data_IF_774637766436
#
_entry.id   IF_774637766436
#
_cell.length_a   1.000
_cell.length_b   1.000
_cell.length_c   1.000
_cell.angle_alpha   90.00
_cell.angle_beta   90.00
_cell.angle_gamma   90.00
#
_symmetry.space_group_name_H-M   'P 1'
#
loop_
_entity.id
_entity.type
_entity.pdbx_description
1 polymer ?
#
# COMPACT_ATOMS: atom_id res chain seq x y z
N UNK A 1 -66.31 21.87 25.95
CA UNK A 1 -65.34 22.43 25.35
C UNK A 1 -65.00 21.45 24.40
N UNK A 2 -65.50 21.55 23.08
CA UNK A 2 -64.72 20.53 21.97
C UNK A 2 -64.75 21.11 20.68
N UNK A 3 -65.05 22.24 19.96
CA UNK A 3 -65.26 22.96 19.11
C UNK A 3 -63.83 23.61 18.97
N UNK A 4 -63.25 24.11 19.52
CA UNK A 4 -61.84 25.13 19.33
C UNK A 4 -60.31 24.28 19.53
N UNK A 5 -60.49 22.66 19.65
CA UNK A 5 -59.76 21.97 19.27
C UNK A 5 -59.16 21.40 17.89
N UNK A 6 -60.32 21.13 17.30
CA UNK A 6 -60.35 20.73 16.15
C UNK A 6 -60.13 21.80 14.97
N UNK A 7 -60.42 23.40 14.94
CA UNK A 7 -60.13 24.36 14.38
C UNK A 7 -58.52 24.32 14.44
N UNK A 8 -57.31 24.39 15.55
CA UNK A 8 -56.36 24.34 16.03
C UNK A 8 -55.55 23.84 15.06
N UNK A 9 -56.03 22.32 14.94
CA UNK A 9 -55.17 21.40 14.58
C UNK A 9 -55.45 20.95 13.23
N UNK A 10 -56.69 21.66 12.60
CA UNK A 10 -56.38 22.10 10.97
C UNK A 10 -55.78 23.64 10.58
N UNK A 11 -55.15 24.29 11.03
CA UNK A 11 -54.85 25.35 10.89
C UNK A 11 -53.21 25.40 10.73
N UNK A 12 -53.00 23.99 12.19
CA UNK A 12 -51.31 23.88 12.19
C UNK A 12 -50.72 22.75 11.28
N UNK A 13 -51.48 21.80 10.45
CA UNK A 13 -51.66 21.03 9.54
C UNK A 13 -51.31 21.73 8.14
N UNK A 14 -52.29 22.91 8.24
CA UNK A 14 -52.24 23.18 6.79
C UNK A 14 -50.91 24.25 6.66
N UNK A 15 -50.34 25.24 7.60
CA UNK A 15 -49.42 25.87 7.82
C UNK A 15 -48.03 25.16 7.82
N UNK A 16 -48.39 23.44 7.99
CA UNK A 16 -47.07 22.54 7.89
C UNK A 16 -46.97 22.23 6.27
N UNK A 17 -48.12 22.25 5.55
CA UNK A 17 -48.35 21.78 4.26
C UNK A 17 -47.35 22.49 3.18
N UNK A 18 -48.16 24.43 3.97
CA UNK A 18 -47.48 25.28 2.91
C UNK A 18 -46.06 25.73 3.44
N UNK A 19 -45.12 24.86 4.74
CA UNK A 19 -43.82 25.47 4.50
C UNK A 19 -42.86 23.45 3.87
N UNK A 20 -43.62 22.79 3.54
CA UNK A 20 -43.06 22.22 2.84
C UNK A 20 -43.27 22.56 1.50
N UNK A 21 -44.36 22.79 1.07
CA UNK A 21 -44.59 23.08 -0.19
C UNK A 21 -43.21 24.26 -0.82
N UNK A 22 -43.36 25.10 0.28
CA UNK A 22 -41.95 25.91 -0.02
C UNK A 22 -40.71 25.75 0.08
N UNK A 23 -40.30 24.45 1.19
CA UNK A 23 -39.27 24.05 0.93
C UNK A 23 -38.83 22.91 0.06
N UNK A 24 -40.03 22.49 -0.74
CA UNK A 24 -39.84 21.72 -1.72
C UNK A 24 -39.18 22.44 -3.27
N UNK A 25 -40.18 24.05 -3.39
CA UNK A 25 -39.79 24.64 -4.58
C UNK A 25 -38.07 25.20 -4.59
N UNK A 26 -38.03 25.77 -3.17
CA UNK A 26 -36.37 26.39 -3.26
C UNK A 26 -35.30 25.18 -3.32
N UNK A 27 -35.68 23.57 -3.30
CA UNK A 27 -34.75 22.74 -3.52
C UNK A 27 -34.89 22.82 -5.31
N UNK A 28 -35.69 22.96 -5.82
CA UNK A 28 -35.78 22.44 -6.84
C UNK A 28 -35.30 23.69 -7.87
N UNK A 29 -35.65 25.09 -7.21
CA UNK A 29 -34.74 25.78 -7.53
C UNK A 29 -33.49 25.86 -7.65
N UNK A 30 -33.14 25.51 -7.01
CA UNK A 30 -31.12 25.36 -6.12
C UNK A 30 -30.58 24.03 -7.34
N UNK A 31 -31.52 23.03 -7.52
CA UNK A 31 -31.23 21.61 -8.63
C UNK A 31 -30.85 22.80 -9.92
N UNK A 32 -32.01 23.45 -10.22
CA UNK A 32 -31.57 24.12 -11.26
C UNK A 32 -30.43 24.72 -11.71
N UNK A 33 -30.69 25.81 -10.83
CA UNK A 33 -29.21 27.09 -10.54
C UNK A 33 -28.17 25.96 -10.86
N UNK A 34 -28.28 25.15 -10.37
CA UNK A 34 -26.92 23.97 -10.03
C UNK A 34 -26.61 23.34 -11.75
N UNK A 35 -27.63 22.80 -11.93
CA UNK A 35 -27.31 22.32 -13.69
C UNK A 35 -26.82 23.23 -14.45
N UNK A 36 -27.64 24.59 -14.68
CA UNK A 36 -27.86 25.47 -15.23
C UNK A 36 -26.25 26.02 -15.30
N UNK A 37 -25.16 26.44 -13.82
CA UNK A 37 -24.42 26.81 -13.88
C UNK A 37 -22.86 25.50 -14.29
N UNK A 38 -23.63 24.31 -14.24
CA UNK A 38 -22.70 23.58 -14.64
C UNK A 38 -22.82 22.91 -16.69
N UNK A 39 -23.57 23.62 -16.81
CA UNK A 39 -23.89 23.11 -18.38
C UNK A 39 -22.97 24.52 -18.83
N UNK A 40 -23.51 26.10 -18.30
CA UNK A 40 -22.83 27.16 -18.80
C UNK A 40 -21.25 26.63 -18.48
N UNK A 41 -20.42 26.02 -17.70
CA UNK A 41 -19.23 26.48 -17.46
C UNK A 41 -18.97 25.31 -17.93
N UNK A 42 -19.60 24.19 -18.37
CA UNK A 42 -19.07 22.77 -19.23
C UNK A 42 -18.91 23.34 -20.81
N UNK A 43 -20.14 24.16 -21.16
CA UNK A 43 -19.55 25.03 -22.78
C UNK A 43 -18.89 26.18 -22.37
N UNK A 44 -18.46 26.76 -21.81
CA UNK A 44 -17.42 27.99 -21.95
C UNK A 44 -16.20 27.16 -21.74
N UNK A 45 -15.73 26.09 -21.19
CA UNK A 45 -14.78 25.59 -21.60
C UNK A 45 -14.65 24.18 -22.69
N UNK A 46 -15.55 24.29 -23.01
CA UNK A 46 -15.52 23.85 -25.09
C UNK A 46 -14.53 24.83 -26.08
N UNK A 47 -15.44 26.00 -25.70
CA UNK A 47 -15.05 27.75 -26.21
C UNK A 47 -13.88 27.38 -26.18
N UNK A 48 -12.92 27.71 -24.94
CA UNK A 48 -11.48 28.48 -24.91
C UNK A 48 -10.13 27.54 -25.66
N UNK A 49 -10.66 26.93 -26.82
CA UNK A 49 -9.51 25.66 -27.40
C UNK A 49 -9.40 26.04 -28.93
N UNK A 50 -9.79 27.11 -29.26
CA UNK A 50 -9.19 27.33 -30.64
C UNK A 50 -8.89 28.87 -31.17
N UNK A 51 -7.98 28.78 -31.67
CA UNK A 51 -7.01 29.25 -32.15
C UNK A 51 -6.03 30.96 -30.89
N UNK A 52 -4.90 30.99 -31.22
CA UNK A 52 -3.51 32.06 -31.57
C UNK A 52 -2.70 31.86 -31.59
N UNK A 53 -2.29 31.42 -32.86
CA UNK A 53 -0.40 31.30 -32.91
C UNK A 53 -0.48 32.74 -33.11
N UNK A 54 0.60 33.09 -32.48
CA UNK A 54 1.31 34.53 -32.91
C UNK A 54 2.63 34.09 -32.81
N UNK A 55 3.37 34.36 -34.05
CA UNK A 55 4.70 34.38 -34.86
C UNK A 55 5.54 35.79 -34.31
N UNK A 56 6.46 35.21 -33.61
CA UNK A 56 7.63 35.64 -33.18
C UNK A 56 9.06 35.34 -33.33
N UNK A 57 9.73 36.08 -34.58
CA UNK A 57 10.93 35.94 -35.04
C UNK A 57 11.68 35.91 -34.24
N UNK A 58 13.06 35.18 -33.77
CA UNK A 58 14.46 35.26 -33.28
C UNK A 58 15.42 34.72 -33.77
N UNK A 59 16.37 35.08 -34.52
CA UNK A 59 17.27 34.69 -35.59
C UNK A 59 18.22 33.57 -35.10
N UNK A 60 18.64 32.86 -35.74
CA UNK A 60 19.29 31.56 -35.75
C UNK A 60 21.13 31.84 -35.78
N UNK A 61 21.28 31.88 -34.60
CA UNK A 61 22.80 31.65 -34.52
C UNK A 61 23.14 30.38 -34.46
N UNK A 62 23.96 30.01 -35.74
CA UNK A 62 24.72 28.71 -35.94
C UNK A 62 26.13 28.50 -34.87
N UNK A 63 25.87 27.62 -34.10
CA UNK A 63 26.99 26.96 -33.17
C UNK A 63 27.45 26.01 -33.78
N UNK A 64 28.77 25.67 -34.43
CA UNK A 64 29.01 23.81 -34.65
C UNK A 64 29.48 23.05 -34.14
N UNK A 65 28.46 22.10 -33.62
CA UNK A 65 29.13 20.92 -32.58
C UNK A 65 30.04 19.95 -33.22
N UNK A 66 31.39 19.81 -33.16
CA UNK A 66 31.64 18.71 -33.87
C UNK A 66 32.25 17.66 -32.51
N UNK A 67 31.64 16.39 -32.86
CA UNK A 67 31.72 15.10 -32.06
C UNK A 67 32.60 14.69 -31.25
N UNK A 68 32.87 14.91 -30.27
CA UNK A 68 34.33 13.98 -29.88
C UNK A 68 33.61 13.01 -29.12
N UNK A 69 34.02 11.78 -29.76
CA UNK A 69 33.43 10.40 -29.14
C UNK A 69 34.74 9.99 -28.05
N UNK A 70 34.20 9.82 -26.90
CA UNK A 70 34.96 9.00 -25.83
C UNK A 70 33.97 7.96 -25.12
N UNK A 71 34.12 6.83 -25.90
CA UNK A 71 33.77 5.50 -25.34
C UNK A 71 34.46 5.50 -23.98
N UNK A 72 34.30 6.11 -23.17
CA UNK A 72 34.54 5.32 -22.04
C UNK A 72 33.97 4.04 -21.42
N UNK A 73 35.05 3.18 -21.27
CA UNK A 73 34.37 1.84 -20.95
C UNK A 73 34.71 1.90 -20.09
N UNK A 74 33.62 1.55 -18.66
CA UNK A 74 33.85 1.17 -17.77
C UNK A 74 33.69 -0.19 -17.49
N UNK A 75 34.80 -0.79 -17.29
CA UNK A 75 35.13 -1.97 -17.12
C UNK A 75 34.32 -2.77 -15.65
N UNK A 76 33.32 -2.49 -15.09
CA UNK A 76 32.62 -3.08 -13.90
C UNK A 76 32.69 -4.85 -13.68
N UNK A 77 33.31 -4.93 -13.46
CA UNK A 77 33.23 -6.54 -13.10
C UNK A 77 32.38 -7.08 -12.55
N UNK A 78 31.14 -7.38 -13.43
CA UNK A 78 29.54 -7.92 -12.65
C UNK A 78 29.61 -9.25 -12.49
N UNK A 79 30.75 -10.17 -11.69
CA UNK A 79 30.30 -11.44 -11.48
C UNK A 79 28.64 -11.37 -10.48
N UNK A 80 27.71 -11.35 -10.96
CA UNK A 80 26.24 -11.92 -10.42
C UNK A 80 25.27 -11.36 -10.50
N UNK A 81 25.51 -10.15 -11.36
CA UNK A 81 23.95 -8.74 -11.52
C UNK A 81 23.23 -9.17 -12.75
N UNK A 82 23.86 -9.83 -13.90
CA UNK A 82 23.10 -10.35 -15.16
C UNK A 82 21.47 -11.22 -14.41
N UNK A 83 21.48 -12.13 -13.70
CA UNK A 83 20.43 -12.59 -13.59
C UNK A 83 19.37 -12.40 -12.62
N UNK A 84 19.61 -11.19 -11.88
CA UNK A 84 18.06 -10.40 -11.42
C UNK A 84 17.67 -9.17 -12.32
N UNK A 85 18.95 -8.56 -13.25
CA UNK A 85 18.11 -7.66 -14.52
C UNK A 85 16.75 -8.46 -14.82
N UNK A 86 16.44 -9.33 -15.16
CA UNK A 86 14.90 -9.45 -15.79
C UNK A 86 13.79 -9.42 -14.72
N UNK A 87 13.86 -9.49 -13.29
CA UNK A 87 12.63 -9.00 -12.44
C UNK A 87 12.04 -7.73 -11.97
N UNK A 88 12.65 -6.62 -12.75
CA UNK A 88 12.76 -5.28 -12.56
C UNK A 88 11.80 -4.50 -13.69
N UNK A 89 10.96 -3.65 -13.65
CA UNK A 89 10.21 -3.29 -14.62
C UNK A 89 11.83 -1.94 -15.26
N UNK A 90 12.62 -1.52 -14.65
CA UNK A 90 14.00 -1.07 -15.47
C UNK A 90 14.95 -1.10 -14.48
N UNK A 91 15.73 -2.13 -14.91
CA UNK A 91 16.91 -2.90 -13.83
C UNK A 91 17.86 -2.14 -13.92
N UNK A 92 18.28 -1.40 -15.05
CA UNK A 92 19.65 -0.46 -15.12
C UNK A 92 18.61 0.98 -13.76
N UNK A 93 17.46 1.18 -14.32
CA UNK A 93 17.24 2.71 -13.86
C UNK A 93 16.89 2.73 -12.13
N UNK A 94 16.71 1.20 -12.01
CA UNK A 94 16.86 0.44 -10.35
C UNK A 94 18.31 0.73 -9.88
N UNK A 95 18.81 -0.15 -10.47
CA UNK A 95 20.43 -0.10 -9.99
C UNK A 95 20.80 1.81 -9.66
N UNK A 96 21.12 2.33 -11.03
CA UNK A 96 21.73 3.99 -10.91
C UNK A 96 20.97 4.37 -9.43
N UNK A 97 19.46 4.62 -9.19
CA UNK A 97 18.36 4.98 -8.29
C UNK A 97 18.89 4.33 -7.01
N UNK A 98 18.91 3.15 -6.90
CA UNK A 98 18.99 2.66 -5.94
C UNK A 98 20.17 2.92 -5.43
N UNK A 99 21.57 3.43 -5.94
CA UNK A 99 23.09 3.57 -5.49
C UNK A 99 22.67 4.97 -5.18
N UNK A 100 22.40 6.27 -5.19
CA UNK A 100 22.32 7.13 -5.23
C UNK A 100 21.26 7.04 -4.01
N UNK A 101 19.69 6.82 -3.73
CA UNK A 101 19.75 6.37 -2.83
C UNK A 101 20.46 6.22 -1.55
N UNK A 102 21.35 5.33 -1.52
CA UNK A 102 22.11 4.91 -0.83
C UNK A 102 23.41 5.96 -0.54
N UNK A 103 23.71 7.05 -1.20
CA UNK A 103 24.86 7.79 -1.16
C UNK A 103 24.07 9.02 -0.09
N UNK A 104 22.78 9.13 -1.01
CA UNK A 104 22.34 10.56 -0.44
C UNK A 104 20.90 10.56 -0.15
N UNK A 105 20.31 9.55 0.13
CA UNK A 105 18.74 9.52 1.46
C UNK A 105 18.97 9.63 2.11
N UNK A 106 18.40 11.29 3.40
CA UNK A 106 18.18 11.24 4.48
C UNK A 106 17.05 11.81 5.25
N UNK A 107 16.79 11.11 6.17
CA UNK A 107 15.43 11.14 7.13
C UNK A 107 15.76 11.65 8.17
N UNK A 108 15.07 12.59 8.51
CA UNK A 108 14.88 13.60 9.87
C UNK A 108 13.50 12.43 10.59
N UNK A 109 13.83 11.80 12.18
CA UNK A 109 13.02 11.64 12.69
C UNK A 109 12.58 12.35 13.86
N UNK A 110 11.19 12.54 13.98
CA UNK A 110 10.75 13.68 15.17
C UNK A 110 10.78 13.10 16.31
N UNK A 111 11.82 13.79 16.84
CA UNK A 111 12.37 13.59 17.97
C UNK A 111 10.49 12.86 19.84
N UNK A 112 9.65 13.55 18.81
CA UNK A 112 8.88 12.99 20.28
C UNK A 112 7.98 12.05 20.24
N UNK A 113 8.36 10.75 19.55
CA UNK A 113 8.14 9.75 19.13
C UNK A 113 8.44 9.09 20.74
N UNK A 114 8.75 9.62 22.43
CA UNK A 114 8.97 9.12 22.66
C UNK A 114 8.76 8.02 23.70
N UNK A 115 9.54 6.97 24.03
CA UNK A 115 9.54 5.79 24.40
C UNK A 115 8.32 5.79 25.96
N UNK A 116 8.02 6.41 26.36
CA UNK A 116 7.32 7.07 28.22
C UNK A 116 5.58 6.89 27.17
N UNK A 117 5.47 7.66 26.25
CA UNK A 117 4.16 7.79 25.54
C UNK A 117 3.52 6.59 24.79
N UNK A 118 2.59 6.64 23.67
CA UNK A 118 2.00 5.77 22.87
C UNK A 118 2.76 5.04 21.90
N UNK A 119 3.86 5.95 21.32
CA UNK A 119 4.63 5.91 20.11
C UNK A 119 5.90 5.40 20.21
N UNK A 120 5.66 3.79 20.73
CA UNK A 120 6.97 3.14 21.07
C UNK A 120 6.85 1.96 19.70
N UNK A 121 8.13 1.92 19.59
CA UNK A 121 8.26 0.69 18.78
C UNK A 121 7.86 -0.65 19.12
N UNK A 122 7.06 -1.43 18.64
CA UNK A 122 6.91 -2.61 19.02
C UNK A 122 7.83 -3.70 19.76
N UNK A 123 7.75 -4.18 21.11
CA UNK A 123 8.71 -4.65 21.94
C UNK A 123 8.80 -5.68 21.20
N UNK A 124 8.01 -6.70 20.54
CA UNK A 124 8.33 -7.92 19.88
C UNK A 124 8.08 -8.07 18.38
N UNK A 125 8.87 -8.10 17.64
CA UNK A 125 9.21 -7.89 16.33
C UNK A 125 8.15 -9.19 15.85
N UNK A 126 7.05 -9.51 16.12
CA UNK A 126 6.52 -10.66 16.00
C UNK A 126 5.50 -10.57 15.41
N UNK A 127 4.73 -11.90 14.92
CA UNK A 127 3.19 -12.21 14.36
C UNK A 127 3.15 -10.68 13.52
N UNK A 128 1.52 -10.29 14.43
CA UNK A 128 0.83 -9.31 12.88
C UNK A 128 1.92 -8.02 12.79
N UNK A 129 2.25 -7.37 13.82
CA UNK A 129 2.72 -6.20 13.56
C UNK A 129 4.54 -6.38 12.96
N UNK A 130 5.01 -7.45 13.06
CA UNK A 130 6.32 -7.87 12.42
C UNK A 130 7.11 -6.37 11.54
N UNK A 131 6.28 -6.56 10.50
CA UNK A 131 6.75 -5.13 9.53
C UNK A 131 6.96 -4.12 10.35
N UNK A 132 5.86 -3.27 10.71
CA UNK A 132 6.00 -2.54 11.62
C UNK A 132 7.71 -1.87 12.23
N UNK A 133 7.29 -3.13 12.83
CA UNK A 133 8.38 -3.06 14.40
C UNK A 133 9.65 -2.89 13.86
N UNK A 134 10.11 -4.07 12.42
CA UNK A 134 11.53 -4.16 11.90
C UNK A 134 11.32 -2.72 11.36
N UNK A 135 10.71 -2.36 10.80
CA UNK A 135 10.96 -0.66 9.93
C UNK A 135 11.37 0.23 11.08
N UNK A 136 10.24 0.26 12.00
CA UNK A 136 10.94 1.28 13.32
C UNK A 136 12.51 1.04 13.69
N UNK A 137 12.32 -0.28 13.79
CA UNK A 137 13.73 -0.28 14.57
C UNK A 137 15.01 -0.25 13.14
N UNK A 138 14.96 -0.23 12.19
CA UNK A 138 15.94 -0.35 10.82
C UNK A 138 15.88 1.00 10.84
N UNK A 139 15.13 1.85 10.63
CA UNK A 139 15.07 3.45 10.25
C UNK A 139 16.27 3.93 11.27
N UNK A 140 15.86 3.42 12.67
CA UNK A 140 16.95 4.30 14.06
C UNK A 140 18.32 3.87 13.39
N UNK A 141 18.43 2.48 13.27
CA UNK A 141 19.68 2.10 13.49
C UNK A 141 20.55 2.06 11.97
N UNK A 142 19.85 2.94 10.72
CA UNK A 142 20.40 2.73 9.29
C UNK A 142 21.10 3.94 9.41
N UNK A 143 21.60 3.88 8.15
CA UNK A 143 22.57 5.50 7.25
C UNK A 143 21.57 6.28 6.84
N UNK A 144 20.59 5.96 6.73
CA UNK A 144 19.19 7.30 6.08
C UNK A 144 19.04 8.17 7.31
N UNK A 145 18.90 7.57 8.30
CA UNK A 145 19.27 8.96 9.64
C UNK A 145 19.89 10.07 9.66
N UNK A 146 19.18 11.21 9.53
CA UNK A 146 19.79 12.34 9.82
C UNK A 146 19.91 12.83 11.24
N UNK A 147 20.40 13.61 12.13
CA UNK A 147 20.13 14.37 12.78
C UNK A 147 20.02 15.81 12.35
N UNK A 148 20.12 16.33 11.43
CA UNK A 148 20.35 17.30 10.75
C UNK A 148 18.73 17.81 10.11
N UNK A 149 17.79 18.21 10.31
CA UNK A 149 16.52 18.49 9.82
C UNK A 149 16.74 19.71 8.17
N UNK A 150 17.66 20.12 8.18
CA UNK A 150 17.75 21.18 7.13
C UNK A 150 18.43 20.18 5.58
N UNK A 151 19.53 19.03 6.55
CA UNK A 151 19.94 17.87 5.26
C UNK A 151 18.88 16.66 4.86
N UNK A 152 17.68 16.50 5.53
CA UNK A 152 16.32 15.92 5.44
C UNK A 152 15.84 15.97 4.13
N UNK A 153 15.82 14.50 3.50
CA UNK A 153 14.95 14.37 2.17
C UNK A 153 13.16 14.53 2.53
N UNK A 154 12.96 13.77 3.75
CA UNK A 154 11.82 13.35 4.60
C UNK A 154 11.79 13.62 5.78
N UNK A 155 10.60 13.66 6.51
CA UNK A 155 10.55 13.33 7.35
C UNK A 155 9.81 12.02 8.23
N UNK A 156 9.99 11.48 9.00
CA UNK A 156 9.17 10.06 9.82
C UNK A 156 8.59 10.60 11.29
N UNK A 157 7.41 10.62 10.76
CA UNK A 157 6.64 10.54 12.36
C UNK A 157 6.06 9.24 12.92
N UNK A 158 7.33 9.07 13.99
CA UNK A 158 6.77 7.65 14.87
C UNK A 158 5.32 7.42 15.15
N UNK A 159 4.36 7.11 14.05
CA UNK A 159 2.85 7.11 15.10
C UNK A 159 3.13 5.50 15.08
N UNK A 160 2.69 5.35 16.54
CA UNK A 160 2.41 3.68 16.72
C UNK A 160 1.72 3.53 17.56
N UNK A 161 -0.32 2.83 17.24
CA UNK A 161 -1.08 3.01 17.71
C UNK A 161 -0.87 1.24 18.44
N UNK A 162 -0.31 0.56 18.45
CA UNK A 162 -0.38 -0.62 19.05
C UNK A 162 -0.61 -0.93 20.61
N UNK A 163 0.03 0.24 21.36
CA UNK A 163 -0.60 0.23 22.83
C UNK A 163 -1.48 0.99 23.20
N UNK A 164 -2.22 2.05 22.64
CA UNK A 164 -3.69 2.18 22.77
C UNK A 164 -4.53 0.96 22.56
N UNK A 165 -4.38 0.45 21.39
CA UNK A 165 -4.91 -1.12 22.08
C UNK A 165 -5.06 -2.11 22.90
N UNK A 166 -3.71 -2.16 23.45
CA UNK A 166 -3.86 -2.98 24.91
C UNK A 166 -4.11 -2.23 25.54
N UNK A 167 -4.54 -0.66 26.25
CA UNK A 167 -5.21 -0.08 26.88
C UNK A 167 -6.84 -0.19 26.81
N UNK A 168 -6.82 -0.82 26.25
CA UNK A 168 -8.46 -0.76 25.55
C UNK A 168 -9.25 0.77 25.40
N UNK A 169 -8.54 1.58 24.32
CA UNK A 169 -9.19 2.95 23.97
C UNK A 169 -9.66 2.52 22.55
N UNK A 170 -10.74 3.46 22.43
CA UNK A 170 -11.70 3.49 21.84
C UNK A 170 -11.00 4.16 20.17
N UNK A 171 -11.11 3.88 19.36
CA UNK A 171 -11.09 4.39 17.77
C UNK A 171 -11.14 6.03 17.52
N UNK A 172 -11.84 5.99 18.09
CA UNK A 172 -12.61 7.71 18.50
C UNK A 172 -11.29 8.45 18.97
N UNK A 173 -11.08 7.86 20.35
CA UNK A 173 -10.40 8.26 21.01
C UNK A 173 -8.51 8.08 20.41
N UNK A 174 -8.56 7.17 19.77
CA UNK A 174 -6.93 7.26 19.33
C UNK A 174 -7.02 8.34 18.26
N UNK A 175 -7.81 8.13 17.03
CA UNK A 175 -7.97 9.62 16.11
C UNK A 175 -7.58 10.78 17.16
N UNK A 176 -8.41 11.43 18.54
CA UNK A 176 -7.89 12.08 19.11
C UNK A 176 -6.68 12.59 19.76
N UNK A 177 -5.96 11.43 20.29
CA UNK A 177 -4.56 11.41 20.54
C UNK A 177 -3.39 11.65 19.34
N UNK A 178 -3.81 10.58 17.97
CA UNK A 178 -2.94 10.78 16.87
C UNK A 178 -3.07 12.39 16.69
N UNK A 179 -4.36 13.04 16.47
CA UNK A 179 -4.36 14.83 15.84
C UNK A 179 -3.50 15.08 16.71
N UNK A 180 -3.76 15.70 18.37
CA UNK A 180 -3.37 16.29 19.53
C UNK A 180 -1.49 15.68 19.05
N UNK A 181 -0.94 14.34 18.54
CA UNK A 181 0.51 14.42 18.60
C UNK A 181 0.66 15.20 17.03
N UNK A 182 0.03 15.27 16.08
CA UNK A 182 0.58 15.91 14.92
C UNK A 182 0.56 17.07 15.23
N UNK A 183 -1.07 17.95 15.82
CA UNK A 183 -0.76 19.12 16.09
C UNK A 183 0.17 19.89 16.92
N UNK A 184 0.98 18.94 18.11
CA UNK A 184 2.06 19.35 18.96
C UNK A 184 3.19 19.57 18.18
N UNK A 185 3.45 18.26 17.01
CA UNK A 185 4.43 18.56 16.01
C UNK A 185 4.68 19.61 15.27
N UNK A 186 3.11 20.32 14.98
CA UNK A 186 3.29 21.51 14.00
C UNK A 186 3.68 22.42 14.41
N UNK A 187 2.87 22.70 16.01
CA UNK A 187 3.24 23.83 16.81
C UNK A 187 4.98 23.79 17.30
N UNK A 188 4.98 22.89 17.47
CA UNK A 188 6.97 22.73 17.98
C UNK A 188 7.98 22.59 17.33
N UNK A 189 7.23 22.11 15.74
CA UNK A 189 8.80 22.51 14.95
C UNK A 189 8.49 23.08 13.24
N UNK A 190 9.39 23.46 13.07
CA UNK A 190 8.94 24.40 11.64
C UNK A 190 8.65 23.50 10.22
N UNK A 191 9.24 21.95 10.89
CA UNK A 191 9.37 21.37 9.62
C UNK A 191 7.75 21.37 8.63
N UNK A 192 7.17 20.66 9.49
CA UNK A 192 5.57 20.21 8.49
C UNK A 192 5.70 21.67 7.62
N UNK A 193 5.13 22.98 7.92
CA UNK A 193 4.53 23.87 7.31
C UNK A 193 5.38 24.28 6.24
N UNK A 194 7.06 23.87 5.87
CA UNK A 194 7.45 23.62 4.79
C UNK A 194 6.92 23.12 3.37
N UNK A 195 6.06 22.60 3.50
CA UNK A 195 5.49 21.40 2.79
C UNK A 195 4.14 20.72 2.95
N UNK A 196 3.55 21.56 4.34
CA UNK A 196 2.01 21.46 4.53
C UNK A 196 2.04 19.80 4.84
N UNK A 197 3.35 19.21 4.83
CA UNK A 197 3.26 17.49 5.47
C UNK A 197 3.43 16.25 4.23
N UNK A 198 3.62 17.03 2.80
CA UNK A 198 3.96 16.47 1.95
C UNK A 198 5.24 15.98 2.15
N UNK A 199 6.40 16.17 2.73
CA UNK A 199 7.36 15.55 2.93
C UNK A 199 7.83 14.80 4.51
N UNK A 200 6.42 14.71 4.60
CA UNK A 200 6.16 13.29 6.05
C UNK A 200 5.59 12.30 5.81
N UNK A 201 6.23 11.32 6.61
CA UNK A 201 5.43 10.05 6.21
C UNK A 201 5.63 9.28 7.07
N UNK A 202 4.62 8.30 7.64
CA UNK A 202 4.36 7.54 8.70
C UNK A 202 4.13 5.97 8.52
N UNK A 203 4.27 5.22 9.20
CA UNK A 203 4.10 3.30 9.33
C UNK A 203 2.43 3.17 9.83
N UNK A 204 1.76 2.45 9.11
CA UNK A 204 0.77 1.83 9.53
C UNK A 204 0.71 0.40 9.27
N UNK A 205 0.77 -0.50 9.72
CA UNK A 205 0.27 -2.17 9.51
C UNK A 205 -0.96 -2.12 10.29
N UNK A 206 -1.59 -2.81 9.96
CA UNK A 206 -2.80 -3.38 10.12
C UNK A 206 -4.01 -2.21 10.55
N UNK A 207 -5.33 -2.89 11.02
CA UNK A 207 -6.76 -2.07 11.30
C UNK A 207 -6.85 -0.97 11.97
N UNK A 208 -6.00 -1.34 13.19
CA UNK A 208 -5.48 -0.08 13.95
C UNK A 208 -4.87 0.82 14.09
N UNK A 209 -4.36 0.90 13.54
CA UNK A 209 -3.21 2.45 13.15
C UNK A 209 -4.17 2.93 11.85
N UNK A 210 -4.84 2.47 10.88
CA UNK A 210 -5.46 2.97 9.85
C UNK A 210 -6.88 3.61 10.29
N UNK A 211 -7.39 2.74 11.41
CA UNK A 211 -8.87 3.41 11.89
C UNK A 211 -8.15 4.63 12.94
N UNK A 212 -6.99 4.51 13.43
CA UNK A 212 -6.55 5.53 14.75
C UNK A 212 -5.92 7.11 13.54
N UNK A 213 -5.91 6.51 12.71
CA UNK A 213 -5.16 7.79 11.82
C UNK A 213 -6.37 8.29 10.73
N UNK A 214 -7.39 7.45 10.43
CA UNK A 214 -8.14 7.77 9.17
C UNK A 214 -9.07 8.95 9.49
N UNK A 215 -9.94 9.72 10.80
CA UNK A 215 -9.95 10.69 11.32
C UNK A 215 -9.04 11.90 11.38
N UNK A 216 -7.72 11.88 10.55
CA UNK A 216 -6.74 13.21 10.79
C UNK A 216 -6.60 13.53 9.56
N UNK A 217 -7.43 14.40 8.61
CA UNK A 217 -7.39 15.17 7.51
C UNK A 217 -6.37 15.16 6.74
N UNK A 218 -5.28 16.12 7.49
CA UNK A 218 -4.34 16.50 6.97
C UNK A 218 -3.02 15.66 7.10
N UNK A 219 -2.95 14.64 7.79
CA UNK A 219 -1.73 13.49 7.85
C UNK A 219 -2.74 12.91 6.86
N UNK A 220 -3.57 12.23 6.84
CA UNK A 220 -3.52 11.17 5.33
C UNK A 220 -3.60 12.05 3.99
N UNK A 221 -4.36 13.02 4.02
CA UNK A 221 -4.02 13.80 2.38
C UNK A 221 -2.59 14.18 2.40
N UNK A 222 -2.09 14.50 2.87
CA UNK A 222 -0.57 15.16 2.70
C UNK A 222 0.48 14.19 3.09
N UNK A 223 0.93 13.79 4.10
CA UNK A 223 2.00 13.05 4.14
C UNK A 223 1.70 11.76 3.43
N UNK A 224 2.68 11.26 3.01
CA UNK A 224 3.11 10.04 3.40
C UNK A 224 2.91 8.72 3.75
N UNK A 225 1.55 7.87 3.43
CA UNK A 225 1.35 6.93 3.86
C UNK A 225 2.31 5.58 4.04
N UNK A 226 2.98 5.02 4.63
CA UNK A 226 3.41 3.57 4.36
C UNK A 226 2.47 2.56 5.04
N UNK A 227 2.30 1.59 4.03
CA UNK A 227 0.87 0.65 4.59
C UNK A 227 1.10 -0.98 4.43
N UNK A 228 0.48 -1.85 5.12
CA UNK A 228 0.59 -3.18 4.79
C UNK A 228 -0.44 -3.98 3.90
N UNK A 229 -1.32 -2.97 3.92
CA UNK A 229 -2.05 -3.38 2.72
C UNK A 229 -3.28 -2.52 2.19
N UNK A 230 -2.73 -2.16 0.80
CA UNK A 230 -2.95 -0.40 0.31
C UNK A 230 -3.99 -0.88 -0.58
N UNK A 231 -5.24 -1.14 0.05
CA UNK A 231 -7.06 -0.83 -0.86
C UNK A 231 -6.97 0.59 -0.75
N UNK A 232 -7.58 0.78 -1.99
CA UNK A 232 -8.07 1.70 -2.37
C UNK A 232 -9.17 2.32 -1.98
N UNK A 233 -10.05 1.58 -0.95
CA UNK A 233 -10.96 1.06 -0.37
C UNK A 233 -11.07 2.15 1.15
N UNK A 234 -9.89 2.36 1.26
CA UNK A 234 -9.50 2.63 2.60
C UNK A 234 -8.65 3.72 2.70
N UNK A 235 -8.26 4.55 1.24
CA UNK A 235 -7.95 5.71 0.93
C UNK A 235 -6.56 5.93 1.11
N UNK A 236 -5.89 4.50 0.55
CA UNK A 236 -4.57 4.35 -0.43
C UNK A 236 -4.24 5.20 -1.60
N UNK A 237 -3.63 5.89 -1.76
CA UNK A 237 -3.18 6.77 -2.93
C UNK A 237 -2.09 6.34 -3.91
N UNK A 238 -1.83 5.74 -4.45
CA UNK A 238 -0.39 5.35 -5.14
C UNK A 238 0.73 5.82 -5.79
N UNK A 239 0.42 6.82 -6.05
CA UNK A 239 1.39 7.52 -6.26
C UNK A 239 1.19 8.97 -5.44
N UNK A 240 1.39 8.65 -4.26
CA UNK A 240 1.84 9.15 -2.46
C UNK A 240 2.03 8.12 -1.98
N UNK A 241 1.07 7.08 -1.73
CA UNK A 241 1.93 5.96 -0.55
C UNK A 241 2.12 4.80 -0.50
N UNK A 242 3.23 4.17 0.26
CA UNK A 242 3.75 2.98 0.01
C UNK A 242 3.00 1.35 -0.02
N UNK A 243 2.85 0.62 -0.08
CA UNK A 243 2.74 -0.64 -0.08
C UNK A 243 3.92 -1.26 1.13
N UNK A 244 3.88 -1.46 2.12
CA UNK A 244 4.87 -2.32 2.89
C UNK A 244 4.49 -3.85 3.02
N UNK A 245 5.94 -4.30 2.49
CA UNK A 245 5.23 -5.89 2.68
C UNK A 245 5.05 -6.53 4.23
N UNK A 246 4.14 -7.13 4.29
CA UNK A 246 3.88 -7.40 5.78
C UNK A 246 4.11 -8.90 5.90
N UNK A 247 4.67 -9.39 6.68
CA UNK A 247 5.39 -10.87 7.16
C UNK A 247 4.78 -11.44 8.32
N UNK A 248 4.94 -12.32 9.35
CA UNK A 248 5.07 -13.07 10.29
C UNK A 248 5.86 -13.44 10.34
N UNK A 249 7.12 -12.82 10.55
CA UNK A 249 8.15 -13.18 11.14
C UNK A 249 8.10 -13.64 12.73
N UNK A 250 8.95 -14.52 13.28
CA UNK A 250 10.26 -15.54 12.42
C UNK A 250 9.16 -16.33 11.81
N UNK A 251 9.97 -16.36 10.44
CA UNK A 251 9.26 -17.91 9.50
C UNK A 251 9.91 -19.26 10.45
N UNK A 252 8.29 -20.36 10.64
CA UNK A 252 8.73 -21.06 11.41
C UNK A 252 9.62 -22.97 10.64
N UNK A 253 9.66 -22.43 9.02
CA UNK A 253 10.50 -22.99 8.68
C UNK A 253 11.35 -21.97 7.42
N UNK A 254 12.36 -22.81 6.99
CA UNK A 254 13.44 -22.05 5.99
C UNK A 254 12.37 -21.09 4.43
N UNK A 255 13.48 -20.58 4.17
CA UNK A 255 12.41 -19.99 2.63
C UNK A 255 12.39 -21.76 1.62
N UNK A 256 11.90 -21.44 0.56
CA UNK A 256 11.74 -22.76 -0.49
C UNK A 256 12.54 -22.43 -1.36
N UNK A 257 13.03 -22.75 -1.59
CA UNK A 257 14.13 -22.85 -2.85
C UNK A 257 14.17 -23.59 -4.35
N UNK A 258 14.80 -24.19 -4.91
CA UNK A 258 13.84 -24.54 -6.58
C UNK A 258 13.91 -25.68 -6.29
N UNK A 259 12.40 -25.92 -5.34
CA UNK A 259 11.88 -27.05 -5.27
C UNK A 259 10.59 -27.36 -6.11
N UNK A 260 10.95 -27.05 -7.35
CA UNK A 260 9.86 -27.37 -8.07
C UNK A 260 9.07 -28.98 -8.31
N UNK A 261 9.79 -29.79 -7.99
CA UNK A 261 9.17 -30.89 -8.06
C UNK A 261 8.72 -31.38 -6.90
N UNK A 262 8.93 -31.01 -6.09
CA UNK A 262 8.12 -31.21 -4.85
C UNK A 262 6.64 -30.80 -4.48
N UNK A 263 6.17 -30.29 -5.27
CA UNK A 263 4.98 -29.33 -5.28
C UNK A 263 3.49 -30.06 -5.88
N UNK A 264 2.84 -30.74 -5.20
CA UNK A 264 2.15 -31.77 -5.80
C UNK A 264 0.53 -31.24 -5.60
N UNK A 265 0.44 -30.28 -4.97
CA UNK A 265 -1.20 -29.60 -4.66
C UNK A 265 -0.85 -28.64 -5.53
N UNK A 266 -2.01 -28.73 -6.42
CA UNK A 266 -2.28 -27.37 -7.18
C UNK A 266 -2.16 -25.94 -6.76
N UNK A 267 -3.16 -25.91 -5.74
CA UNK A 267 -3.40 -24.52 -5.09
C UNK A 267 -3.83 -24.99 -3.87
N UNK A 268 -3.13 -23.96 -2.95
CA UNK A 268 -3.74 -23.99 -1.49
C UNK A 268 -4.09 -22.22 -0.90
N UNK A 269 -5.13 -22.22 -0.41
CA UNK A 269 -5.71 -20.97 0.72
C UNK A 269 -6.29 -22.09 1.87
N UNK A 270 -5.86 -21.18 3.35
CA UNK A 270 -6.70 -21.13 4.16
C UNK A 270 -7.00 -19.85 4.92
N UNK A 271 -7.66 -19.35 5.55
CA UNK A 271 -8.79 -18.17 6.22
C UNK A 271 -10.30 -18.17 6.29
N UNK A 272 -10.42 -16.94 6.89
CA UNK A 272 -11.16 -16.55 7.11
C UNK A 272 -12.17 -15.86 5.62
N UNK A 273 -13.68 -16.41 5.95
CA UNK A 273 -14.52 -16.16 5.07
C UNK A 273 -15.18 -14.55 5.26
N UNK A 274 -13.80 -13.55 5.72
CA UNK A 274 -14.26 -12.18 5.75
C UNK A 274 -14.52 -11.19 4.59
N UNK A 275 -14.41 -11.57 3.41
CA UNK A 275 -14.63 -10.73 1.91
C UNK A 275 -15.86 -11.58 1.30
N UNK A 276 -16.36 -10.92 0.29
CA UNK A 276 -17.42 -11.78 -0.49
C UNK A 276 -16.41 -12.62 -1.23
N UNK A 277 -15.51 -11.94 -1.77
CA UNK A 277 -14.04 -13.64 -2.39
C UNK A 277 -13.97 -14.26 -1.59
N UNK A 278 -13.79 -14.42 -0.54
CA UNK A 278 -13.33 -15.36 0.12
C UNK A 278 -14.48 -16.01 0.59
N UNK A 279 -15.86 -15.81 1.01
CA UNK A 279 -16.89 -16.94 1.00
C UNK A 279 -17.26 -17.28 -0.20
N UNK A 280 -17.13 -17.08 -1.71
CA UNK A 280 -17.18 -17.69 -2.69
C UNK A 280 -16.07 -18.30 -2.93
N UNK A 281 -14.78 -18.09 -3.06
CA UNK A 281 -13.82 -19.19 -3.10
C UNK A 281 -13.84 -20.28 -2.25
N UNK A 282 -13.94 -20.06 -0.57
CA UNK A 282 -14.49 -20.94 0.27
C UNK A 282 -15.60 -21.98 -0.56
N UNK A 283 -16.82 -21.43 -0.64
CA UNK A 283 -17.92 -22.33 -1.50
C UNK A 283 -17.60 -22.82 -2.61
N UNK A 284 -16.93 -22.42 -3.29
CA UNK A 284 -16.73 -22.84 -4.92
C UNK A 284 -15.47 -24.26 -4.73
N UNK A 285 -14.96 -24.00 -3.89
CA UNK A 285 -14.10 -24.83 -4.09
C UNK A 285 -13.35 -26.19 -2.77
N UNK A 286 -13.97 -25.65 -1.51
CA UNK A 286 -13.48 -26.21 -0.25
C UNK A 286 -13.56 -28.47 -0.85
N UNK A 287 -14.29 -28.34 -1.50
CA UNK A 287 -14.42 -29.57 -1.62
C UNK A 287 -13.77 -30.61 -3.10
N UNK A 288 -12.90 -29.58 -3.36
CA UNK A 288 -11.80 -30.43 -4.89
C UNK A 288 -10.60 -30.98 -4.17
N UNK A 289 -10.41 -31.75 -4.88
CA UNK A 289 -9.54 -32.67 -4.81
C UNK A 289 -7.66 -32.06 -4.94
N UNK A 290 -8.12 -31.30 -5.91
CA UNK A 290 -6.51 -30.36 -5.95
C UNK A 290 -6.11 -29.13 -5.43
N UNK A 291 -7.10 -28.34 -5.76
CA UNK A 291 -6.73 -27.15 -4.63
C UNK A 291 -7.15 -27.57 -3.33
N UNK A 292 -6.59 -27.55 -2.22
CA UNK A 292 -7.02 -27.49 -0.81
C UNK A 292 -7.27 -26.04 -0.48
N UNK A 293 -8.47 -25.96 -0.28
CA UNK A 293 -9.27 -25.09 0.23
C UNK A 293 -9.82 -24.90 1.59
N UNK A 294 -9.66 -24.63 2.59
CA UNK A 294 -10.16 -24.48 3.85
C UNK A 294 -10.14 -22.95 4.61
N UNK A 295 -11.64 -23.10 4.85
CA UNK A 295 -11.92 -22.16 5.81
C UNK A 295 -12.15 -22.17 7.30
N UNK A 296 -11.10 -22.94 8.01
CA UNK A 296 -11.09 -23.33 9.01
C UNK A 296 -9.65 -22.57 9.86
N UNK A 297 -9.33 -22.07 10.61
CA UNK A 297 -8.34 -21.87 11.23
C UNK A 297 -7.10 -22.90 11.65
N UNK A 298 -6.15 -23.39 11.00
CA UNK A 298 -5.23 -24.14 11.57
C UNK A 298 -5.08 -23.57 12.93
N UNK A 299 -5.28 -25.01 13.80
CA UNK A 299 -5.40 -24.65 15.14
C UNK A 299 -4.21 -24.15 15.61
N UNK A 300 -3.55 -22.68 16.21
CA UNK A 300 -2.22 -22.20 16.37
C UNK A 300 -1.37 -22.97 16.90
N UNK A 301 -1.76 -23.89 17.85
CA UNK A 301 -0.88 -24.92 19.18
C UNK A 301 -0.15 -25.74 18.24
N UNK A 302 -0.57 -26.60 16.90
CA UNK A 302 -0.22 -27.54 16.35
C UNK A 302 -0.19 -27.08 14.63
N UNK A 303 -0.71 -26.21 14.75
CA UNK A 303 -0.78 -25.69 12.87
C UNK A 303 0.01 -24.95 12.49
N UNK A 304 0.76 -23.55 13.13
CA UNK A 304 2.06 -23.17 11.97
C UNK A 304 2.72 -23.86 11.29
N UNK A 305 3.09 -24.98 11.82
CA UNK A 305 4.33 -25.64 10.99
C UNK A 305 3.33 -27.07 9.99
N UNK A 306 2.34 -27.18 10.19
CA UNK A 306 1.19 -27.63 9.08
C UNK A 306 0.57 -26.67 8.23
N UNK A 307 0.71 -25.80 8.88
CA UNK A 307 -0.09 -24.49 7.52
C UNK A 307 0.43 -24.03 6.59
N UNK A 308 2.53 -24.14 7.29
CA UNK A 308 3.53 -23.48 6.67
C UNK A 308 3.98 -24.69 5.57
N UNK A 309 3.73 -25.78 6.10
CA UNK A 309 4.22 -27.15 5.26
C UNK A 309 3.27 -27.21 4.02
N UNK A 310 1.67 -26.61 3.97
CA UNK A 310 1.01 -26.32 2.48
C UNK A 310 0.84 -25.51 1.42
N UNK A 311 1.96 -24.29 2.36
CA UNK A 311 2.48 -23.31 1.40
C UNK A 311 3.83 -24.48 0.40
N UNK A 312 4.38 -24.85 1.20
CA UNK A 312 5.58 -25.79 0.71
C UNK A 312 5.45 -26.59 -0.54
N UNK A 313 4.36 -27.42 -0.15
CA UNK A 313 3.90 -28.60 -1.03
C UNK A 313 2.71 -28.09 -2.16
N UNK A 314 2.56 -26.85 -2.14
CA UNK A 314 1.23 -26.43 -3.52
C UNK A 314 2.04 -25.35 -4.45
N UNK A 315 1.88 -25.33 -6.02
CA UNK A 315 2.14 -24.80 -6.63
C UNK A 315 2.27 -23.57 -6.44
N UNK A 316 0.39 -23.48 -6.38
CA UNK A 316 -0.22 -22.00 -6.39
C UNK A 316 -0.46 -21.66 -4.79
N UNK A 317 -0.65 -20.05 -4.42
CA UNK A 317 -0.75 -19.88 -2.95
C UNK A 317 -1.95 -18.81 -3.48
N UNK A 318 -3.54 -18.95 -3.21
CA UNK A 318 -4.39 -17.76 -3.81
C UNK A 318 -4.55 -16.83 -2.87
N UNK A 319 -3.87 -15.88 -3.00
CA UNK A 319 -4.43 -14.94 -2.24
C UNK A 319 -5.75 -13.82 -2.37
N UNK A 320 -6.79 -14.21 -1.45
CA UNK A 320 -8.01 -13.21 -2.20
C UNK A 320 -8.31 -11.97 -1.10
N UNK A 321 -8.39 -10.54 -2.14
CA UNK A 321 -8.53 -9.99 -1.17
C UNK A 321 -9.31 -9.60 -0.15
N UNK A 322 -8.80 -9.25 1.05
CA UNK A 322 -9.62 -8.68 1.63
C UNK A 322 -10.48 -8.03 2.38
N UNK A 323 -11.56 -7.39 3.69
CA UNK A 323 -11.82 -6.90 4.15
C UNK A 323 -10.71 -5.80 5.17
N UNK A 324 -9.79 -7.09 5.78
CA UNK A 324 -8.76 -6.61 6.44
C UNK A 324 -7.46 -5.57 5.84
N UNK A 325 -7.26 -5.19 6.86
CA UNK A 325 -5.66 -4.44 6.25
C UNK A 325 -4.46 -5.26 6.81
N UNK A 326 -4.24 -6.45 6.37
CA UNK A 326 -3.25 -7.92 6.74
C UNK A 326 -4.27 -9.16 6.25
N UNK A 327 -2.92 -9.26 5.24
CA UNK A 327 -2.76 -10.53 4.75
C UNK A 327 -1.03 -10.39 4.26
N UNK A 328 -0.34 -11.57 5.16
CA UNK A 328 0.81 -11.62 5.52
C UNK A 328 0.95 -12.84 3.98
N UNK A 329 0.09 -13.25 3.72
CA UNK A 329 -0.56 -14.68 3.18
C UNK A 329 0.54 -14.29 1.38
N UNK A 330 0.87 -12.86 1.02
CA UNK A 330 1.51 -12.80 -0.24
C UNK A 330 3.17 -13.26 0.18
N UNK A 331 3.55 -12.59 1.74
CA UNK A 331 4.89 -12.29 1.97
C UNK A 331 5.12 -14.06 2.33
N UNK A 332 4.22 -14.90 2.86
CA UNK A 332 4.25 -16.39 3.31
C UNK A 332 3.88 -17.00 1.64
N UNK A 333 3.49 -16.83 1.09
CA UNK A 333 3.47 -17.22 -0.55
C UNK A 333 5.00 -17.17 -0.96
N UNK A 334 5.71 -16.04 -0.82
CA UNK A 334 6.89 -15.61 -1.68
C UNK A 334 8.28 -16.74 -0.66
N UNK A 335 7.70 -16.47 0.45
CA UNK A 335 8.58 -16.76 1.28
C UNK A 335 9.36 -18.48 1.21
N UNK A 336 7.54 -19.19 0.76
CA UNK A 336 7.64 -20.98 1.31
C UNK A 336 8.03 -21.27 -0.62
N UNK A 337 8.02 -20.16 -1.48
CA UNK A 337 8.04 -20.33 -3.15
C UNK A 337 7.00 -20.66 -3.58
N UNK A 338 6.04 -20.61 -3.03
CA UNK A 338 5.02 -20.78 -3.65
C UNK A 338 4.26 -19.93 -4.64
N UNK A 339 4.25 -20.23 -5.60
CA UNK A 339 3.36 -18.94 -6.95
C UNK A 339 2.02 -18.06 -6.05
N UNK A 340 2.27 -16.61 -6.31
CA UNK A 340 1.10 -15.89 -5.43
C UNK A 340 0.30 -15.83 -6.28
N UNK A 341 -0.90 -16.26 -6.05
CA UNK A 341 -2.08 -15.83 -7.57
C UNK A 341 -2.91 -14.42 -6.28
N UNK A 342 -2.40 -13.73 -6.83
CA UNK A 342 -3.11 -12.29 -6.67
C UNK A 342 -4.76 -12.54 -7.21
N UNK A 343 -5.71 -12.70 -6.01
CA UNK A 343 -7.31 -12.49 -6.88
C UNK A 343 -8.10 -11.50 -5.94
N UNK A 344 -7.78 -10.41 -6.55
CA UNK A 344 -8.33 -8.76 -6.35
C UNK A 344 -8.59 -8.43 -7.37
N UNK A 345 -9.98 -7.19 -7.45
CA UNK A 345 -9.58 -6.15 -8.37
C UNK A 345 -8.81 -4.75 -7.99
N UNK A 346 -8.80 -4.47 -6.55
CA UNK A 346 -7.90 -3.31 -6.26
C UNK A 346 -6.92 -3.64 -5.25
N UNK A 347 -6.17 -4.00 -5.31
CA UNK A 347 -4.80 -3.92 -4.94
C UNK A 347 -3.56 -3.88 -5.18
N UNK A 348 -2.85 -2.49 -4.80
CA UNK A 348 -1.71 -2.04 -4.64
C UNK A 348 -0.47 -3.25 -4.50
N UNK A 349 0.40 -3.57 -5.07
CA UNK A 349 1.31 -4.78 -4.86
C UNK A 349 2.41 -4.12 -3.99
N UNK A 350 2.70 -4.32 -2.82
CA UNK A 350 4.40 -4.21 -2.35
C UNK A 350 5.46 -4.23 -3.83
N UNK A 351 6.35 -2.96 -3.50
CA UNK A 351 6.90 -2.72 -4.79
C UNK A 351 6.89 -2.86 -6.27
N UNK A 352 5.19 -2.70 -6.60
CA UNK A 352 4.94 -2.72 -7.66
C UNK A 352 5.00 -1.99 -9.02
N UNK A 353 5.51 -0.77 -8.30
CA UNK A 353 6.31 -0.33 -9.25
C UNK A 353 8.02 -0.28 -9.72
N UNK A 354 8.82 -0.76 -9.04
CA UNK A 354 9.66 -1.48 -9.13
C UNK A 354 9.73 -2.92 -9.39
N UNK A 355 9.51 -3.93 -9.39
CA UNK A 355 9.33 -5.29 -9.52
C UNK A 355 8.21 -5.59 -10.69
N UNK A 356 8.28 -6.91 -11.33
CA UNK A 356 7.66 -6.96 -12.40
C UNK A 356 6.73 -8.31 -12.24
N UNK A 357 5.77 -8.14 -11.30
CA UNK A 357 5.05 -9.08 -10.58
C UNK A 357 4.67 -10.41 -11.61
N UNK A 358 4.34 -9.76 -13.15
CA UNK A 358 4.07 -11.00 -13.82
C UNK A 358 5.11 -12.48 -14.03
N UNK A 359 6.10 -11.82 -13.67
CA UNK A 359 7.10 -12.39 -13.91
C UNK A 359 7.21 -13.79 -12.63
N UNK A 360 6.50 -13.73 -11.83
CA UNK A 360 7.17 -14.43 -10.59
C UNK A 360 5.44 -14.87 -9.64
N UNK A 361 4.05 -14.40 -10.20
CA UNK A 361 2.92 -14.32 -9.75
C UNK A 361 2.03 -14.58 -10.97
N UNK A 362 0.55 -14.68 -10.19
CA UNK A 362 -0.74 -14.93 -11.19
C UNK A 362 -1.82 -14.08 -11.16
N UNK A 363 -1.93 -12.63 -11.85
CA UNK A 363 -2.83 -11.84 -11.33
C UNK A 363 -4.21 -11.92 -11.78
N UNK A 364 -5.29 -12.26 -11.04
CA UNK A 364 -6.45 -12.52 -12.09
C UNK A 364 -7.52 -11.50 -11.15
N UNK A 365 -8.62 -11.39 -11.64
CA UNK A 365 -9.76 -10.57 -11.25
C UNK A 365 -10.36 -11.05 -10.43
N UNK A 366 -11.59 -10.86 -9.55
CA UNK A 366 -12.33 -11.57 -8.56
C UNK A 366 -13.30 -12.56 -9.12
N UNK A 367 -13.76 -12.10 -10.29
CA UNK A 367 -14.68 -13.11 -11.31
C UNK A 367 -13.88 -14.59 -11.58
N UNK A 368 -12.85 -14.44 -11.77
CA UNK A 368 -11.82 -15.59 -12.51
C UNK A 368 -12.26 -16.52 -11.59
N UNK A 369 -12.58 -16.45 -9.86
CA UNK A 369 -12.85 -17.10 -8.97
C UNK A 369 -13.70 -18.51 -9.66
N UNK A 370 -14.57 -18.63 -10.54
CA UNK A 370 -14.64 -19.80 -11.26
C UNK A 370 -14.30 -20.44 -11.94
N UNK A 371 -13.28 -19.95 -12.72
CA UNK A 371 -12.20 -20.61 -13.53
C UNK A 371 -11.14 -20.99 -12.98
N UNK A 372 -10.92 -20.53 -11.88
CA UNK A 372 -9.75 -20.80 -10.82
C UNK A 372 -8.90 -21.95 -11.17
N UNK A 373 -8.93 -23.08 -10.54
CA UNK A 373 -8.62 -24.40 -11.43
C UNK A 373 -8.31 -24.42 -12.78
N UNK A 374 -9.16 -23.99 -13.72
CA UNK A 374 -9.11 -24.27 -15.37
C UNK A 374 -8.05 -23.66 -15.53
N UNK A 375 -7.76 -22.72 -14.96
CA UNK A 375 -6.50 -20.89 -15.25
C UNK A 375 -5.53 -21.85 -14.57
N UNK A 376 -5.33 -21.87 -13.92
CA UNK A 376 -3.92 -22.65 -13.03
C UNK A 376 -3.20 -23.47 -13.71
N UNK A 377 -4.77 -24.90 -13.94
CA UNK A 377 -3.94 -25.59 -15.12
C UNK A 377 -3.34 -25.38 -16.52
N UNK A 378 -4.22 -24.65 -17.13
CA UNK A 378 -3.52 -24.02 -18.50
C UNK A 378 -2.31 -22.95 -18.52
N UNK A 379 -1.76 -22.73 -17.41
CA UNK A 379 -0.60 -22.18 -17.32
C UNK A 379 0.44 -23.54 -17.52
N UNK A 380 1.44 -23.28 -18.87
CA UNK A 380 2.10 -24.87 -18.90
C UNK A 380 3.51 -24.84 -18.07
N UNK A 381 4.01 -26.06 -18.27
CA UNK A 381 4.88 -26.08 -16.97
C UNK A 381 6.02 -25.59 -16.97
N UNK A 382 6.30 -25.14 -18.40
CA UNK A 382 8.31 -24.15 -18.46
C UNK A 382 7.38 -22.94 -18.04
N UNK A 383 5.85 -22.16 -18.19
CA UNK A 383 6.15 -20.75 -17.70
C UNK A 383 5.97 -21.43 -15.94
N UNK A 384 5.18 -22.66 -15.61
CA UNK A 384 5.36 -22.72 -14.09
C UNK A 384 6.65 -22.82 -13.61
N UNK A 385 7.17 -23.08 -14.11
CA UNK A 385 8.94 -23.43 -13.61
C UNK A 385 10.01 -21.88 -13.59
N UNK A 386 9.79 -21.03 -15.24
CA UNK A 386 10.29 -19.81 -14.88
C UNK A 386 9.42 -18.80 -14.02
N UNK A 387 7.88 -18.84 -13.86
CA UNK A 387 7.44 -18.26 -12.36
C UNK A 387 8.10 -18.07 -11.08
N UNK A 388 8.27 -20.27 -10.95
CA UNK A 388 8.69 -20.30 -9.57
C UNK A 388 10.75 -20.38 -9.68
N UNK A 389 10.89 -20.06 -10.34
CA UNK A 389 12.49 -19.49 -10.42
C UNK A 389 12.73 -18.11 -10.16
N UNK A 390 11.90 -17.76 -10.48
CA UNK A 390 11.50 -15.99 -10.29
C UNK A 390 11.43 -15.68 -9.44
N UNK A 391 10.54 -16.48 -8.32
CA UNK A 391 10.00 -16.46 -7.28
C UNK A 391 10.79 -16.49 -6.06
N UNK A 392 12.10 -17.44 -6.42
CA UNK A 392 13.01 -17.40 -5.22
C UNK A 392 13.43 -16.95 -5.28
N UNK A 393 14.31 -16.23 -6.21
CA UNK A 393 14.89 -15.05 -6.67
C UNK A 393 14.30 -13.61 -5.96
N UNK A 394 13.27 -12.99 -6.15
CA UNK A 394 12.48 -11.80 -5.11
C UNK A 394 12.13 -12.09 -3.66
N UNK A 395 12.42 -13.90 -3.32
CA UNK A 395 12.17 -13.60 -1.86
C UNK A 395 12.97 -12.83 -0.74
N UNK A 396 14.70 -12.33 -1.06
CA UNK A 396 14.74 -11.25 -0.72
C UNK A 396 14.47 -10.42 -0.25
N UNK A 397 13.74 -9.26 -1.10
CA UNK A 397 13.03 -8.42 -1.39
C UNK A 397 11.73 -8.03 -0.26
N UNK A 398 11.22 -9.45 0.70
CA UNK A 398 10.43 -9.53 0.99
C UNK A 398 10.44 -10.14 2.39
N UNK A 399 11.43 -10.26 2.55
CA UNK A 399 12.63 -10.90 4.01
C UNK A 399 12.60 -9.40 5.05
N UNK A 400 12.03 -9.22 5.87
CA UNK A 400 12.83 -8.36 6.95
C UNK A 400 14.04 -8.88 7.73
N UNK A 401 15.17 -8.37 7.59
CA UNK A 401 16.57 -8.30 8.61
C UNK A 401 16.88 -6.81 9.38
N UNK A 402 17.46 -7.60 10.24
CA UNK A 402 17.91 -6.59 11.75
C UNK A 402 19.26 -7.14 11.71
N UNK A 403 20.54 -6.37 11.77
CA UNK A 403 20.23 -5.03 10.66
C UNK A 403 20.10 -5.36 9.62
N UNK A 404 19.67 -3.93 8.58
CA UNK A 404 18.73 -4.73 7.31
C UNK A 404 20.22 -4.60 6.21
N UNK A 405 19.57 -5.28 5.79
CA UNK A 405 20.84 -5.60 3.75
C UNK A 405 20.64 -4.92 3.35
N UNK A 406 20.89 -4.83 2.03
CA UNK A 406 20.71 -4.87 0.51
C UNK A 406 20.16 -5.67 -0.37
N UNK A 407 18.89 -4.44 -0.44
CA UNK A 407 17.63 -5.27 -1.50
C UNK A 407 17.00 -5.89 -0.37
N UNK A 408 16.92 -6.23 1.14
CA UNK A 408 15.95 -6.27 1.74
C UNK A 408 14.89 -5.83 1.98
N UNK A 409 13.85 -6.29 2.32
CA UNK A 409 12.50 -5.89 2.48
C UNK A 409 12.00 -4.18 3.33
N UNK A 410 13.39 -4.13 4.32
CA UNK A 410 13.64 -2.48 4.53
C UNK A 410 13.89 -1.71 3.37
N UNK A 411 15.37 -1.96 2.49
CA UNK A 411 16.15 -1.44 1.96
C UNK A 411 14.32 -0.85 0.55
N UNK A 412 14.16 -1.89 0.03
CA UNK A 412 13.48 -1.88 -0.91
C UNK A 412 12.32 -0.89 -0.52
N UNK A 413 11.56 -0.66 0.90
CA UNK A 413 10.90 0.01 1.06
C UNK A 413 11.96 1.77 1.13
N UNK A 414 12.52 1.64 1.55
CA UNK A 414 13.39 2.96 1.23
C UNK A 414 13.52 3.77 0.14
N UNK A 415 13.32 2.74 -0.70
CA UNK A 415 13.59 2.99 -2.29
C UNK A 415 12.25 3.62 -2.55
N UNK A 416 11.27 2.77 -2.03
CA UNK A 416 9.83 3.32 -2.54
C UNK A 416 9.70 4.72 -2.00
N UNK A 417 10.39 4.82 -0.98
CA UNK A 417 10.22 6.14 -0.30
C UNK A 417 11.27 7.62 -0.64
N UNK A 418 12.30 7.05 -1.24
CA UNK A 418 12.95 7.60 -2.42
C UNK A 418 12.10 8.01 -3.10
N UNK A 419 11.89 6.99 -3.98
CA UNK A 419 10.78 7.99 -5.60
C UNK A 419 9.54 9.08 -4.70
N UNK A 420 9.46 8.45 -4.10
CA UNK A 420 8.29 9.62 -3.33
C UNK A 420 8.44 11.03 -3.13
N UNK A 421 9.86 10.97 -2.09
CA UNK A 421 10.28 12.47 -1.63
C UNK A 421 9.83 13.14 -2.64
N UNK A 422 10.02 13.28 -3.58
CA UNK A 422 9.14 14.69 -4.76
C UNK A 422 7.87 14.62 -4.93
N UNK A 423 6.98 13.78 -4.58
CA UNK A 423 5.62 14.26 -4.81
C UNK A 423 5.21 14.89 -4.03
N UNK A 424 4.64 15.68 -5.19
CA UNK A 424 3.52 16.95 -4.84
C UNK A 424 4.02 17.86 -3.66
N UNK A 425 4.70 18.77 -4.30
CA UNK A 425 4.34 20.64 -3.35
C UNK A 425 3.87 20.91 -3.44
N UNK A 426 2.93 21.49 -3.27
CA UNK A 426 1.37 22.26 -3.33
C UNK A 426 2.24 23.65 -3.39
#
# INVERSE_FOLDING_TARGET
>A
MTAGKLSQQLQQQQQVRQSMCSLKGSLRTLAILTLVSFTYLSFNSLHSSYFSSSSSSIAASTVSLAPVTKKTTILVEDYDDDEISDLYHSPRVFKLNYEEMERNFKIFIYPDGDPNTFYQTPRKLTGKYASEGYFFQNIRESRFQTQDPDQADLFFIPISCHKMRGKGISYENMTIIVDNYVESLKSKYPYWNRTLGADHFFVTCHDVGVRATEGVPFLIKNAIRVVCSPSYDVGFIPHKDVALPQVLQPFALPAGGNDVEKRTTLGFWAGHRNSRIRVILARVWENDTELDISNNRINRATGHLVYQKRFYGSKYCICPGGSQVNSARIADSIHYGCIPVILSNYYDLPFNDILDWHKFSVILKEQDVYRLKQILKDIPDNKFVSLHKNLVKVQKHFQWNSPPVKYDAFHMVMYDLWLRRHVIKY
#
